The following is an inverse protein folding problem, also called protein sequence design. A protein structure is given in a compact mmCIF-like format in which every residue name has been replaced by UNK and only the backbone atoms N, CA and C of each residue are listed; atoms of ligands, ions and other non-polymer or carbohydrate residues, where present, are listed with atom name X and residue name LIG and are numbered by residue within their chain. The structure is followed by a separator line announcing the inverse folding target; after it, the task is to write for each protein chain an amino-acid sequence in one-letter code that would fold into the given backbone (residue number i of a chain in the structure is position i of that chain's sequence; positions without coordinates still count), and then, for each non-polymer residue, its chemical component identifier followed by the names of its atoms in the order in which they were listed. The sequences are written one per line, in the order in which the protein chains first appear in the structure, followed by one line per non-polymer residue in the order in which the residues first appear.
data_IF_500155021891
#
_entry.id   IF_500155021891
#
_cell.length_a   1.000
_cell.length_b   1.000
_cell.length_c   1.000
_cell.angle_alpha   90.00
_cell.angle_beta   90.00
_cell.angle_gamma   90.00
#
_symmetry.space_group_name_H-M   'P 1'
#
loop_
_entity.id
_entity.type
_entity.pdbx_description
1 polymer ?
#
# COMPACT_ATOMS: atom_id res chain seq x y z
N UNK A 1 -4.82 1.52 -23.18
CA UNK A 1 -5.11 2.65 -22.86
C UNK A 1 -4.89 2.52 -21.31
N UNK A 2 -3.71 3.76 -21.32
CA UNK A 2 -3.37 3.55 -19.41
C UNK A 2 -4.85 4.67 -18.95
N UNK A 3 -5.35 3.99 -17.57
CA UNK A 3 -6.48 4.48 -17.03
C UNK A 3 -5.58 5.17 -16.33
N UNK A 4 -6.59 6.62 -16.28
CA UNK A 4 -6.16 8.02 -15.53
C UNK A 4 -7.21 8.15 -14.70
N UNK A 5 -6.68 8.42 -13.25
CA UNK A 5 -7.36 8.83 -12.21
C UNK A 5 -6.82 10.38 -11.86
N UNK A 6 -8.44 11.15 -11.46
CA UNK A 6 -8.14 12.37 -10.91
C UNK A 6 -8.14 12.16 -9.44
N UNK A 7 -7.53 13.65 -8.94
CA UNK A 7 -6.94 13.29 -7.24
C UNK A 7 -8.39 12.97 -6.50
N UNK A 8 -9.70 13.23 -7.12
CA UNK A 8 -11.16 12.80 -6.67
C UNK A 8 -11.19 11.86 -6.67
N UNK A 9 -11.20 11.02 -7.51
CA UNK A 9 -11.57 9.63 -7.79
C UNK A 9 -10.35 9.05 -7.22
N UNK A 10 -9.20 8.96 -7.18
CA UNK A 10 -8.47 8.22 -5.83
C UNK A 10 -8.72 8.60 -4.86
N UNK A 11 -9.05 9.68 -4.32
CA UNK A 11 -9.58 9.96 -2.94
C UNK A 11 -10.88 9.32 -3.02
N UNK A 12 -11.57 9.64 -3.46
CA UNK A 12 -12.76 8.19 -3.66
C UNK A 12 -12.63 6.85 -3.01
N UNK A 13 -12.01 5.90 -4.17
CA UNK A 13 -11.15 4.92 -4.01
C UNK A 13 -10.36 4.52 -2.51
N UNK A 14 -9.81 5.47 -1.96
CA UNK A 14 -9.19 5.40 -0.88
C UNK A 14 -10.00 5.25 0.64
N UNK A 15 -10.81 6.09 0.79
CA UNK A 15 -12.17 6.15 1.33
C UNK A 15 -13.36 5.21 1.01
N UNK A 16 -13.31 4.92 0.24
CA UNK A 16 -14.14 3.33 -0.10
C UNK A 16 -13.99 2.62 1.17
N UNK A 17 -14.89 2.09 1.39
CA UNK A 17 -15.20 1.51 2.73
C UNK A 17 -14.73 -0.30 2.02
N UNK A 18 -13.62 -0.75 2.92
CA UNK A 18 -13.56 -1.79 2.56
C UNK A 18 -12.87 -2.88 3.47
N UNK A 19 -14.37 -3.96 3.69
CA UNK A 19 -14.57 -4.97 5.11
C UNK A 19 -13.74 -5.95 5.24
N UNK A 20 -12.79 -5.87 6.03
CA UNK A 20 -11.77 -6.86 6.14
C UNK A 20 -12.17 -8.15 5.98
N UNK A 21 -12.01 -9.18 5.75
CA UNK A 21 -12.44 -10.92 5.59
C UNK A 21 -12.23 -11.17 7.61
N UNK A 22 -13.67 -11.47 8.00
CA UNK A 22 -13.07 -11.97 9.31
C UNK A 22 -11.84 -12.89 9.56
N UNK A 23 -11.53 -13.63 8.58
CA UNK A 23 -10.67 -14.58 8.87
C UNK A 23 -9.02 -14.16 8.36
N UNK A 24 -9.21 -12.91 7.93
CA UNK A 24 -8.25 -11.49 7.38
C UNK A 24 -6.62 -12.56 8.54
N UNK A 25 -6.60 -12.28 9.26
CA UNK A 25 -5.54 -13.05 10.04
C UNK A 25 -4.57 -14.02 9.52
N UNK A 26 -5.60 -15.31 9.32
CA UNK A 26 -5.33 -16.23 8.98
C UNK A 26 -4.80 -16.54 7.86
N UNK A 27 -5.40 -16.10 6.87
CA UNK A 27 -5.01 -15.44 5.38
C UNK A 27 -3.39 -15.14 5.32
N UNK A 28 -3.34 -13.99 5.89
CA UNK A 28 -1.84 -13.36 6.07
C UNK A 28 -0.80 -14.83 6.25
N UNK A 29 -0.27 -15.21 5.06
CA UNK A 29 0.66 -16.16 5.34
C UNK A 29 1.89 -15.50 4.33
N UNK A 30 2.54 -14.51 4.09
CA UNK A 30 4.16 -14.52 3.71
C UNK A 30 4.68 -16.29 3.25
N UNK A 31 4.81 -15.89 1.87
CA UNK A 31 5.80 -17.00 1.21
C UNK A 31 7.04 -16.36 0.91
N UNK A 32 7.98 -16.97 1.43
CA UNK A 32 9.52 -17.03 0.53
C UNK A 32 9.57 -17.06 -0.90
N UNK A 33 9.70 -15.94 -1.86
CA UNK A 33 10.21 -16.19 -3.45
C UNK A 33 11.07 -15.10 -3.32
N UNK A 34 12.22 -15.31 -4.02
CA UNK A 34 13.63 -14.35 -4.42
C UNK A 34 14.35 -13.84 -3.40
N UNK A 35 14.45 -14.16 -2.44
CA UNK A 35 15.30 -13.19 -1.16
C UNK A 35 13.58 -12.78 -0.43
N UNK A 36 12.69 -12.70 -0.13
CA UNK A 36 11.47 -11.64 -0.24
C UNK A 36 10.54 -12.54 0.63
N UNK A 37 10.03 -12.19 1.67
CA UNK A 37 8.59 -12.64 1.87
C UNK A 37 7.40 -11.32 1.34
N UNK A 38 6.58 -12.28 0.62
CA UNK A 38 5.34 -11.59 -0.20
C UNK A 38 4.23 -12.44 0.04
N UNK A 39 2.69 -11.32 0.57
CA UNK A 39 1.65 -11.93 0.52
C UNK A 39 0.78 -10.78 -0.05
N UNK A 40 0.01 -11.31 -1.09
CA UNK A 40 -0.98 -10.68 -1.53
C UNK A 40 -2.54 -11.47 -1.06
N UNK A 41 -3.13 -10.56 -1.02
CA UNK A 41 -5.10 -10.65 -0.89
C UNK A 41 -6.04 -9.85 -1.69
N UNK A 42 -7.06 -10.21 -2.85
CA UNK A 42 -7.95 -9.43 -2.99
C UNK A 42 -8.98 -9.14 -2.06
N UNK A 43 -9.47 -7.91 -1.93
CA UNK A 43 -10.39 -7.03 -0.76
C UNK A 43 -11.17 -6.73 -1.90
N UNK A 44 -12.71 -6.67 -1.85
CA UNK A 44 -13.65 -6.41 -2.29
C UNK A 44 -14.10 -4.96 -1.13
N UNK A 45 -14.31 -3.74 -2.25
CA UNK A 45 -15.07 -2.26 -1.61
C UNK A 45 -16.22 -2.69 -1.52
N UNK A 46 -17.19 -1.72 -0.59
CA UNK A 46 -18.45 -1.59 -0.17
C UNK A 46 -19.40 -1.11 -1.84
N UNK A 47 -18.49 -0.07 -2.90
CA UNK A 47 -18.84 -0.12 -4.04
C UNK A 47 -18.53 -0.82 -5.30
N UNK A 48 -18.28 -2.24 -5.04
CA UNK A 48 -18.42 -3.27 -5.78
C UNK A 48 -16.96 -3.01 -6.52
N UNK A 49 -15.56 -1.89 -6.23
CA UNK A 49 -14.17 -1.68 -5.98
C UNK A 49 -14.10 -3.11 -6.19
N UNK A 50 -13.11 -3.43 -7.05
CA UNK A 50 -11.60 -4.55 -6.55
C UNK A 50 -10.10 -4.28 -6.13
N UNK A 51 -9.53 -4.40 -4.57
CA UNK A 51 -8.43 -3.77 -4.14
C UNK A 51 -7.69 -4.93 -4.26
N UNK A 52 -6.11 -4.86 -4.30
CA UNK A 52 -4.98 -5.96 -4.16
C UNK A 52 -4.50 -5.09 -2.66
N UNK A 53 -4.50 -5.86 -1.67
CA UNK A 53 -3.07 -5.22 -0.72
C UNK A 53 -2.27 -6.45 -1.11
N UNK A 54 -1.21 -5.83 -1.03
CA UNK A 54 0.15 -6.12 -1.66
C UNK A 54 1.24 -6.07 -0.47
N UNK A 55 2.38 -7.40 -0.27
CA UNK A 55 3.29 -6.93 1.27
C UNK A 55 4.23 -7.41 0.46
N UNK A 56 5.37 -6.63 0.58
CA UNK A 56 6.84 -7.44 0.58
C UNK A 56 7.81 -6.91 1.64
N UNK A 57 8.67 -7.97 1.98
CA UNK A 57 9.92 -7.85 2.59
C UNK A 57 11.02 -8.59 2.38
N UNK A 58 11.81 -7.86 2.05
CA UNK A 58 13.29 -8.68 1.87
C UNK A 58 13.93 -9.24 3.52
N UNK A 59 14.18 -10.59 2.75
CA UNK A 59 14.90 -11.65 4.00
C UNK A 59 16.72 -11.24 4.65
N UNK A 60 16.87 -10.45 3.76
CA UNK A 60 18.62 -9.80 4.39
C UNK A 60 18.42 -7.76 4.71
N UNK A 61 16.91 -7.27 4.59
CA UNK A 61 17.29 -5.95 4.93
C UNK A 61 15.94 -5.90 5.65
N UNK A 62 15.37 -5.84 7.08
CA UNK A 62 14.16 -5.83 7.57
C UNK A 62 13.54 -4.53 7.02
N UNK A 63 14.50 -2.68 6.76
CA UNK A 63 13.44 -2.08 6.68
C UNK A 63 13.41 -1.97 5.30
N UNK A 64 14.09 -3.12 4.11
CA UNK A 64 13.06 -2.62 2.91
C UNK A 64 12.01 -3.48 2.67
N UNK A 65 10.75 -2.98 2.82
CA UNK A 65 9.52 -3.49 2.58
C UNK A 65 8.62 -2.42 2.49
N UNK A 66 7.76 -2.74 1.59
CA UNK A 66 6.53 -2.23 1.06
C UNK A 66 5.04 -2.85 1.39
N UNK A 67 4.23 -2.08 1.93
CA UNK A 67 2.32 -2.43 1.60
C UNK A 67 1.88 -1.27 1.14
N UNK A 68 1.25 -1.93 -0.10
CA UNK A 68 0.57 -1.50 -1.09
C UNK A 68 -1.11 -1.57 -1.33
N UNK A 69 -1.58 -0.61 -1.22
CA UNK A 69 -3.20 -0.52 -1.63
C UNK A 69 -2.64 -0.70 -3.08
N UNK A 70 -3.80 -1.95 -4.10
CA UNK A 70 -4.20 -1.20 -5.65
C UNK A 70 -4.81 -1.73 -5.56
N UNK A 71 -5.47 -0.76 -6.77
CA UNK A 71 -7.12 -0.82 -7.35
C UNK A 71 -6.82 -1.93 -8.55
N UNK A 72 -8.07 -2.60 -8.86
CA UNK A 72 -7.26 -3.71 -9.80
C UNK A 72 -8.61 -3.01 -10.52
N UNK A 73 -7.96 -2.52 -12.07
CA UNK A 73 -8.80 -2.04 -13.21
C UNK A 73 -9.66 -2.72 -13.59
N UNK A 74 -10.68 -2.82 -13.76
CA UNK A 74 -12.32 -3.29 -14.52
C UNK A 74 -11.84 -4.04 -15.40
N UNK A 75 -12.45 -5.27 -15.61
CA UNK A 75 -12.70 -5.56 -16.67
C UNK A 75 -10.67 -6.64 -16.94
N UNK A 76 -10.18 -5.98 -16.40
CA UNK A 76 -8.29 -6.49 -16.18
C UNK A 76 -7.79 -6.95 -15.24
N UNK A 77 -6.54 -7.58 -14.84
CA UNK A 77 -6.31 -7.40 -13.95
C UNK A 77 -4.55 -7.17 -13.70
N UNK A 78 -5.12 -5.44 -14.08
CA UNK A 78 -3.71 -4.11 -14.15
C UNK A 78 -4.23 -3.83 -12.59
N UNK A 79 -3.14 -3.47 -11.85
CA UNK A 79 -3.46 -2.93 -10.63
C UNK A 79 -2.63 -1.64 -10.70
N UNK A 80 -3.58 -0.48 -10.24
CA UNK A 80 -3.22 0.42 -10.13
C UNK A 80 -3.04 1.07 -8.47
N UNK A 81 -1.75 1.44 -8.82
CA UNK A 81 -1.29 1.83 -7.15
C UNK A 81 -1.63 3.05 -6.17
N UNK A 82 -2.25 2.62 -5.57
CA UNK A 82 -3.60 4.16 -4.41
C UNK A 82 -2.45 4.77 -3.81
N UNK A 83 -1.74 3.78 -2.74
CA UNK A 83 -1.21 4.18 -1.76
C UNK A 83 -0.04 3.16 -1.19
N UNK A 84 1.48 3.23 -0.79
CA UNK A 84 2.31 2.66 -0.62
C UNK A 84 2.72 2.97 0.43
N UNK A 85 3.04 2.04 1.43
CA UNK A 85 3.86 2.23 3.22
C UNK A 85 5.09 1.78 2.39
N UNK A 86 6.44 2.69 2.68
CA UNK A 86 7.79 2.10 2.38
C UNK A 86 8.44 2.12 3.71
N UNK A 87 9.58 1.25 3.91
CA UNK A 87 10.56 0.94 4.83
C UNK A 87 11.96 1.91 4.25
N UNK A 88 12.36 2.17 5.51
CA UNK A 88 13.59 3.13 5.51
C UNK A 88 15.18 2.18 4.61
N UNK A 89 15.32 1.92 3.39
CA UNK A 89 15.47 1.04 2.52
C UNK A 89 16.58 1.97 1.50
N UNK A 90 16.14 3.39 0.95
CA UNK A 90 16.45 3.73 0.11
C UNK A 90 16.05 5.22 -0.30
N UNK A 91 17.43 6.13 -1.07
CA UNK A 91 16.66 7.58 -1.06
C UNK A 91 15.81 7.26 -2.24
N UNK A 92 14.31 7.94 -2.01
CA UNK A 92 13.39 8.59 -2.76
C UNK A 92 13.79 10.02 -3.62
N UNK A 93 12.83 10.06 -4.44
CA UNK A 93 12.84 11.60 -5.00
C UNK A 93 11.67 11.62 -6.37
N UNK A 94 10.92 12.72 -5.47
CA UNK A 94 9.79 13.45 -5.75
C UNK A 94 9.97 14.20 -7.12
N UNK A 95 10.33 13.45 -8.58
CA UNK A 95 10.79 14.37 -9.52
C UNK A 95 10.07 15.21 -9.80
N UNK A 96 8.42 15.72 -10.07
CA UNK A 96 8.06 16.91 -10.10
C UNK A 96 8.40 17.88 -9.14
N UNK A 97 8.40 17.75 -7.75
CA UNK A 97 8.72 18.94 -6.76
C UNK A 97 10.82 19.28 -6.53
N UNK A 98 11.81 17.91 -7.19
CA UNK A 98 12.88 17.75 -6.80
C UNK A 98 13.45 18.17 -5.92
N UNK A 99 12.66 17.21 -4.76
CA UNK A 99 13.03 17.15 -3.58
C UNK A 99 13.44 15.46 -2.87
N UNK A 100 14.11 15.17 -2.28
CA UNK A 100 14.88 14.15 -1.95
C UNK A 100 15.15 13.88 -0.93
N UNK A 101 14.88 12.85 -0.35
CA UNK A 101 15.03 12.12 1.19
C UNK A 101 15.35 10.81 1.79
N UNK A 102 16.01 10.22 2.48
CA UNK A 102 15.55 8.83 2.60
C UNK A 102 15.36 8.59 4.31
N UNK A 103 14.00 8.62 4.30
CA UNK A 103 13.58 7.87 5.28
C UNK A 103 12.34 6.80 5.20
N UNK A 104 11.69 6.35 6.42
CA UNK A 104 10.44 5.62 5.79
C UNK A 104 9.29 6.51 5.25
N UNK A 105 8.71 6.01 4.56
CA UNK A 105 7.80 7.46 3.22
C UNK A 105 6.58 6.57 2.73
N UNK A 106 5.42 7.22 2.47
CA UNK A 106 4.29 6.86 2.63
C UNK A 106 4.28 7.39 0.85
N UNK A 107 3.82 7.09 -0.40
CA UNK A 107 3.48 7.10 -1.49
C UNK A 107 2.15 7.44 -1.61
N UNK A 108 1.48 8.07 -2.56
CA UNK A 108 0.41 8.46 -3.16
C UNK A 108 -0.04 8.70 -4.65
N UNK A 109 -1.06 7.78 -4.85
CA UNK A 109 -1.41 8.19 -6.08
C UNK A 109 -1.67 9.53 -6.38
N UNK A 110 -1.36 10.11 -7.17
CA UNK A 110 -1.61 11.86 -7.83
C UNK A 110 -2.10 11.42 -9.29
N UNK A 111 -2.99 12.77 -9.99
CA UNK A 111 -3.23 12.93 -11.09
C UNK A 111 -2.20 13.68 -11.88
N UNK A 112 -1.34 14.36 -10.99
CA UNK A 112 -0.71 15.53 -11.60
C UNK A 112 1.04 14.72 -12.09
N UNK A 113 1.20 13.32 -11.32
CA UNK A 113 2.10 12.30 -11.78
C UNK A 113 1.90 11.53 -12.87
N UNK A 114 0.44 10.80 -13.20
CA UNK A 114 0.46 10.31 -14.27
C UNK A 114 0.49 11.35 -15.10
N UNK A 115 -0.27 12.59 -15.09
CA UNK A 115 -0.40 13.50 -16.34
C UNK A 115 1.18 13.83 -16.86
N UNK A 116 2.11 13.92 -16.07
CA UNK A 116 3.33 14.00 -16.45
C UNK A 116 4.02 12.63 -17.14
N UNK A 117 3.47 11.46 -16.98
CA UNK A 117 3.77 10.50 -17.44
C UNK A 117 4.76 9.64 -16.32
N UNK A 118 4.61 10.32 -15.76
CA UNK A 118 5.56 9.31 -14.15
C UNK A 118 4.25 8.01 -13.99
N UNK A 119 4.97 7.01 -12.54
CA UNK A 119 4.44 6.02 -12.13
C UNK A 119 3.18 7.13 -11.40
N UNK A 120 1.97 6.22 -11.28
CA UNK A 120 0.98 7.12 -10.46
C UNK A 120 1.20 7.43 -8.36
N UNK A 121 1.82 6.51 -8.64
CA UNK A 121 1.99 6.38 -6.87
C UNK A 121 3.88 6.93 -6.50
N UNK A 122 4.26 8.03 -7.79
CA UNK A 122 5.85 8.21 -7.85
C UNK A 122 5.89 9.63 -6.60
N UNK A 123 5.01 10.18 -6.12
CA UNK A 123 4.60 10.96 -4.90
C UNK A 123 4.55 10.57 -3.84
N UNK A 124 5.91 10.95 -2.39
CA UNK A 124 5.88 10.07 -1.31
C UNK A 124 6.22 11.29 -0.36
N UNK A 125 5.66 11.37 0.54
CA UNK A 125 5.90 12.35 1.65
C UNK A 125 7.15 11.08 3.79
N UNK A 126 7.89 11.78 3.68
CA UNK A 126 8.65 10.90 4.51
C UNK A 126 7.78 10.83 5.99
N UNK A 127 8.13 10.19 6.39
CA UNK A 127 7.15 9.62 7.92
C UNK A 127 8.02 9.17 9.08
N UNK A 128 7.05 9.43 10.55
CA UNK A 128 7.46 8.98 11.81
C UNK A 128 6.38 7.67 12.01
N UNK A 129 5.20 7.73 11.44
CA UNK A 129 4.21 7.11 11.95
C UNK A 129 4.34 5.03 12.19
N UNK A 130 5.60 4.84 11.41
CA UNK A 130 5.77 3.41 11.86
C UNK A 130 7.49 3.13 11.67
N UNK A 131 7.82 2.56 12.07
CA UNK A 131 9.60 2.07 12.02
C UNK A 131 9.44 0.62 11.51
N UNK A 132 8.34 -0.02 11.16
CA UNK A 132 8.30 -1.30 10.88
C UNK A 132 7.32 -1.82 9.58
N UNK A 133 7.44 -2.87 9.56
CA UNK A 133 6.12 -3.29 8.39
C UNK A 133 4.74 -3.24 8.78
N UNK A 134 4.76 -3.64 10.37
CA UNK A 134 3.38 -3.67 11.43
C UNK A 134 2.86 -2.11 11.74
N UNK A 135 3.78 -1.63 11.84
CA UNK A 135 3.14 -0.15 11.76
C UNK A 135 2.51 0.59 10.43
N UNK A 136 3.68 0.04 9.44
CA UNK A 136 3.17 0.49 7.94
C UNK A 136 1.95 -0.42 7.62
N UNK A 137 1.45 -1.27 7.91
CA UNK A 137 0.10 -2.18 7.52
C UNK A 137 -0.70 -1.94 8.58
N UNK A 138 -0.69 -1.35 9.85
CA UNK A 138 -2.06 -0.47 10.85
C UNK A 138 -2.22 0.65 9.89
N UNK A 139 -1.28 1.25 9.88
CA UNK A 139 -0.94 2.59 9.28
C UNK A 139 -1.89 3.07 7.78
N UNK A 140 -1.89 2.17 7.31
CA UNK A 140 -2.60 1.74 5.77
C UNK A 140 -4.15 1.33 6.33
N UNK A 141 -4.12 0.13 7.01
CA UNK A 141 -5.76 0.57 7.36
C UNK A 141 -6.68 1.31 7.97
N UNK A 142 -6.24 2.56 9.02
CA UNK A 142 -6.16 3.59 9.03
C UNK A 142 -6.42 4.49 8.71
N UNK A 143 -6.18 4.70 7.89
CA UNK A 143 -5.88 5.45 6.48
C UNK A 143 -6.63 5.34 5.28
N UNK A 144 -6.90 4.06 4.80
CA UNK A 144 -7.22 4.11 3.61
C UNK A 144 -8.95 2.58 3.49
N UNK A 145 -9.54 3.55 4.48
CA UNK A 145 -11.07 2.60 4.28
C UNK A 145 -11.45 1.79 5.00
N UNK A 146 -10.53 1.11 5.46
CA UNK A 146 -10.65 -0.46 5.73
C UNK A 146 -11.26 -0.94 6.98
N UNK A 147 -12.56 -1.45 7.20
CA UNK A 147 -13.57 -1.77 8.59
C UNK A 147 -13.38 -2.86 8.84
N UNK A 148 -13.57 -3.65 10.07
CA UNK A 148 -13.37 -4.70 10.66
C UNK A 148 -11.82 -4.86 11.35
N UNK A 149 -12.17 -4.59 12.65
CA UNK A 149 -10.96 -4.91 13.90
C UNK A 149 -9.94 -3.56 14.00
N UNK A 150 -10.09 -2.94 14.57
CA UNK A 150 -8.68 -1.84 15.00
C UNK A 150 -7.55 -2.71 15.08
N UNK A 151 -6.85 -3.02 14.03
CA UNK A 151 -5.61 -3.85 13.93
C UNK A 151 -4.61 -3.30 14.94
N UNK A 152 -4.70 -3.75 16.04
CA UNK A 152 -3.79 -3.52 17.27
C UNK A 152 -2.00 -4.09 16.66
N UNK A 153 -1.19 -3.23 17.41
CA UNK A 153 0.07 -4.03 17.17
C UNK A 153 -0.05 -6.00 17.25
N UNK A 154 -0.52 -5.68 18.79
CA UNK A 154 -0.57 -7.22 19.37
C UNK A 154 -1.00 -8.20 18.28
N UNK A 155 -2.37 -7.75 17.70
CA UNK A 155 -2.94 -8.39 16.51
C UNK A 155 -2.25 -8.78 15.46
N UNK A 156 -0.97 -8.14 14.79
CA UNK A 156 -0.39 -7.78 13.91
C UNK A 156 0.94 -9.66 13.99
N UNK A 157 1.72 -9.14 15.07
CA UNK A 157 2.46 -10.36 16.14
C UNK A 157 2.27 -11.64 15.84
N UNK A 158 0.69 -11.67 16.49
CA UNK A 158 -0.27 -13.01 16.08
C UNK A 158 -0.37 -13.32 14.89
N UNK A 159 -0.28 -12.92 13.80
CA UNK A 159 -0.19 -13.40 12.74
C UNK A 159 1.23 -13.66 11.95
N UNK A 160 1.90 -13.52 12.99
CA UNK A 160 3.31 -14.50 12.60
C UNK A 160 3.93 -13.57 11.21
N UNK A 161 3.83 -11.96 11.67
CA UNK A 161 4.07 -10.94 11.31
C UNK A 161 5.24 -10.69 11.74
#
# INVERSE_FOLDING_TARGET
MNLRLTDDEIDALLREAKPLPGDFSRRFRPKEKGGHKEYEIGIEGANQSRFRLIFRQSLFNSLDFSVILGYIIPNTNQVFRLRRYNGKSHEHTNRLEQEKFYDFHIHTATERYQTAGWNEDGYAVPTDRYPDHHGALKSMFNDCGFEGSAVTTKDLTDWGI
#
